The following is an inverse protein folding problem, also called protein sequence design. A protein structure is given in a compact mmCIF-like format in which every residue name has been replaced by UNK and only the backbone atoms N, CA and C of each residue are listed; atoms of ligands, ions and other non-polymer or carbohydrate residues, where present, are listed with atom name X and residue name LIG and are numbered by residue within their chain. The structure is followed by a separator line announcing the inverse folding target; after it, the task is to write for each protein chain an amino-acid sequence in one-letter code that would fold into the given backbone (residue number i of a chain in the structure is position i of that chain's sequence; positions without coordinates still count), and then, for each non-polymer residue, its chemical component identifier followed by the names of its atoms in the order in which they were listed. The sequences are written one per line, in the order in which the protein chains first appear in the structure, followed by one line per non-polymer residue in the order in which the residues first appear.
data_IF_140923525916
#
_entry.id   IF_140923525916
#
_cell.length_a   1.000
_cell.length_b   1.000
_cell.length_c   1.000
_cell.angle_alpha   90.00
_cell.angle_beta   90.00
_cell.angle_gamma   90.00
#
_symmetry.space_group_name_H-M   'P 1'
#
loop_
_entity.id
_entity.type
_entity.pdbx_description
1 polymer ?
#
# COMPACT_ATOMS: atom_id res chain seq x y z
N UNK A 1 -7.69 3.54 -11.62
CA UNK A 1 -7.90 2.45 -10.72
C UNK A 1 -8.66 2.93 -9.60
N UNK A 2 -9.87 2.34 -9.26
CA UNK A 2 -10.37 2.41 -8.13
C UNK A 2 -9.91 2.34 -6.31
N UNK A 3 -10.10 3.00 -5.14
CA UNK A 3 -9.76 2.48 -4.35
C UNK A 3 -11.01 2.16 -3.34
N UNK A 4 -10.31 0.92 -2.44
CA UNK A 4 -11.65 0.98 -1.44
C UNK A 4 -10.19 0.44 -0.28
N UNK A 5 -10.77 0.33 0.92
CA UNK A 5 -10.55 0.09 2.26
C UNK A 5 -10.71 -1.00 3.43
N UNK A 6 -9.94 -1.93 3.77
CA UNK A 6 -10.62 -2.58 4.63
C UNK A 6 -10.06 -1.64 6.40
N UNK A 7 -11.12 -1.95 7.24
CA UNK A 7 -10.96 -1.54 8.76
C UNK A 7 -9.69 -1.93 8.78
N UNK A 8 -8.96 -2.70 8.54
CA UNK A 8 -7.19 -3.06 9.73
C UNK A 8 -6.62 -2.31 8.49
N UNK A 9 -6.78 -1.76 7.38
CA UNK A 9 -5.98 -0.91 6.80
C UNK A 9 -5.60 0.25 7.76
N UNK A 10 -6.87 0.86 7.97
CA UNK A 10 -6.93 2.05 9.01
C UNK A 10 -6.46 1.95 10.34
N UNK A 11 -6.58 0.98 11.17
CA UNK A 11 -5.68 0.20 12.31
C UNK A 11 -4.70 0.15 12.17
N UNK A 12 -3.54 -0.14 11.02
CA UNK A 12 -2.18 -0.18 10.96
C UNK A 12 -1.83 1.47 10.34
N UNK A 13 -2.98 2.14 9.79
CA UNK A 13 -2.51 3.76 9.67
C UNK A 13 -2.68 4.73 10.95
N UNK A 14 -3.56 4.10 11.83
CA UNK A 14 -3.44 5.01 13.30
C UNK A 14 -2.16 4.31 14.00
N UNK A 15 -1.44 3.50 13.85
CA UNK A 15 -0.36 3.31 14.81
C UNK A 15 0.83 4.18 14.31
N UNK A 16 0.73 4.66 13.06
CA UNK A 16 1.79 5.36 12.45
C UNK A 16 2.01 6.59 13.29
N UNK A 17 3.67 7.12 12.88
CA UNK A 17 4.01 8.28 13.59
C UNK A 17 3.06 9.56 12.72
N UNK A 18 3.21 10.34 12.90
CA UNK A 18 2.56 11.61 12.24
C UNK A 18 3.10 12.08 10.74
N UNK A 19 4.67 11.63 10.74
CA UNK A 19 5.49 11.65 9.46
C UNK A 19 5.54 11.14 8.67
N UNK A 20 5.23 9.66 9.07
CA UNK A 20 4.98 8.04 8.12
C UNK A 20 3.14 8.81 7.50
N UNK A 21 2.44 8.92 8.13
CA UNK A 21 1.05 9.05 7.74
C UNK A 21 1.17 10.09 6.43
N UNK A 22 1.52 11.12 6.77
CA UNK A 22 1.91 12.93 6.15
C UNK A 22 2.42 11.59 4.57
N UNK A 23 3.39 11.01 4.83
CA UNK A 23 4.06 10.71 3.24
C UNK A 23 3.13 9.55 2.85
N UNK A 24 2.24 8.63 3.70
CA UNK A 24 1.03 7.67 3.02
C UNK A 24 0.25 8.21 2.14
N UNK A 25 -0.25 9.55 3.18
CA UNK A 25 -1.21 10.47 2.34
C UNK A 25 -1.04 11.12 0.56
N UNK A 26 0.63 11.67 0.76
CA UNK A 26 1.04 11.76 -0.17
C UNK A 26 1.39 10.88 -1.47
N UNK A 27 1.69 9.42 -1.42
CA UNK A 27 1.72 8.46 -1.75
C UNK A 27 0.47 7.84 -2.23
N UNK A 28 -0.73 7.87 -1.56
CA UNK A 28 -2.24 7.48 -2.13
C UNK A 28 -2.51 8.81 -2.99
N UNK A 29 -2.13 10.27 -3.05
CA UNK A 29 -2.58 11.05 -3.79
C UNK A 29 -1.89 10.92 -5.63
N UNK A 30 -0.52 10.93 -5.25
CA UNK A 30 0.52 10.19 -6.17
C UNK A 30 -0.33 9.07 -6.91
N UNK A 31 -0.61 8.33 -6.15
CA UNK A 31 -1.06 6.65 -6.90
C UNK A 31 -2.28 7.25 -7.31
N UNK A 32 -3.46 7.75 -6.69
CA UNK A 32 -4.93 8.10 -7.20
C UNK A 32 -5.02 8.57 -9.01
N UNK A 33 -3.19 9.75 -9.17
CA UNK A 33 -3.33 10.27 -10.17
C UNK A 33 -2.28 9.55 -11.57
N UNK A 34 -1.51 8.77 -10.70
CA UNK A 34 -0.45 8.31 -11.62
C UNK A 34 -0.24 6.54 -10.68
N UNK A 35 -1.05 5.53 -10.88
CA UNK A 35 -0.84 4.32 -10.17
C UNK A 35 0.89 3.78 -10.46
N UNK A 36 1.38 3.89 -11.64
CA UNK A 36 2.68 3.11 -11.95
C UNK A 36 3.81 4.53 -11.83
N UNK A 37 3.71 5.59 -11.16
CA UNK A 37 4.89 6.51 -10.93
C UNK A 37 5.92 5.68 -10.32
N UNK A 38 6.81 5.96 -10.90
CA UNK A 38 8.47 4.91 -10.38
C UNK A 38 8.64 4.91 -9.00
N UNK A 39 8.83 6.37 -7.98
CA UNK A 39 9.19 6.45 -6.88
C UNK A 39 7.86 5.50 -5.96
N UNK A 40 6.47 5.27 -6.55
CA UNK A 40 5.65 4.16 -5.85
C UNK A 40 6.22 2.71 -5.94
N UNK A 41 6.59 2.13 -6.40
CA UNK A 41 6.85 1.27 -6.89
C UNK A 41 5.55 0.19 -7.05
N UNK A 42 4.78 0.36 -7.48
CA UNK A 42 3.22 -0.36 -7.50
C UNK A 42 3.30 -1.63 -8.49
N UNK A 43 3.34 -2.77 -7.54
CA UNK A 43 3.55 -3.66 -7.94
C UNK A 43 2.89 -4.93 -7.79
N UNK A 44 2.53 -6.16 -8.54
CA UNK A 44 1.95 -7.53 -8.02
C UNK A 44 3.13 -8.36 -7.13
N UNK A 45 3.06 -8.86 -6.14
CA UNK A 45 4.04 -9.21 -5.45
C UNK A 45 3.53 -10.78 -5.11
N UNK A 46 2.52 -11.42 -5.00
CA UNK A 46 1.64 -12.59 -5.11
C UNK A 46 0.52 -12.58 -6.19
N UNK A 47 0.99 -12.98 -7.31
CA UNK A 47 -0.17 -13.20 -8.16
C UNK A 47 -1.23 -14.52 -7.91
N UNK A 48 -0.91 -15.73 -7.02
CA UNK A 48 -1.88 -16.37 -6.67
C UNK A 48 -3.33 -15.81 -6.11
N UNK A 49 -2.79 -14.66 -5.31
CA UNK A 49 -3.53 -13.59 -4.63
C UNK A 49 -4.18 -12.07 -5.05
N UNK A 50 -3.46 -11.85 -6.06
CA UNK A 50 -3.47 -10.90 -6.50
C UNK A 50 -2.99 -9.59 -5.79
N UNK A 51 -1.96 -9.97 -4.78
CA UNK A 51 -1.76 -8.66 -4.32
C UNK A 51 -0.87 -7.80 -4.70
N UNK A 52 -1.10 -6.48 -4.29
CA UNK A 52 -0.33 -5.72 -4.78
C UNK A 52 0.35 -4.65 -3.51
N UNK A 53 1.81 -4.29 -4.18
CA UNK A 53 2.42 -3.27 -3.05
C UNK A 53 2.52 -2.08 -3.19
N UNK A 54 2.64 -0.90 -2.37
CA UNK A 54 3.10 0.56 -2.94
C UNK A 54 3.93 1.07 -1.60
N UNK A 55 4.77 1.83 -2.50
CA UNK A 55 5.76 2.41 -1.72
C UNK A 55 5.50 3.39 -0.73
N UNK A 56 5.56 3.47 0.13
CA UNK A 56 4.81 5.13 1.01
C UNK A 56 6.04 5.58 1.53
N UNK A 57 7.15 5.13 1.64
CA UNK A 57 9.06 5.26 2.06
C UNK A 57 9.52 4.46 1.78
N UNK A 58 10.85 4.12 1.85
CA UNK A 58 11.97 3.35 1.83
C UNK A 58 11.44 1.97 2.90
N UNK A 59 11.11 2.68 4.46
CA UNK A 59 10.64 1.50 5.28
C UNK A 59 8.87 1.35 5.37
N UNK A 60 8.27 1.73 4.95
CA UNK A 60 6.84 1.43 4.68
C UNK A 60 6.07 0.95 3.58
N UNK A 61 5.18 0.66 3.86
CA UNK A 61 4.40 -0.06 2.44
C UNK A 61 3.07 -0.02 2.76
N UNK A 62 2.24 -0.11 1.96
CA UNK A 62 0.82 -0.13 2.13
C UNK A 62 0.71 -1.01 0.60
N UNK A 63 -0.17 -2.59 1.25
CA UNK A 63 -1.01 -3.95 0.46
C UNK A 63 -2.48 -3.85 0.39
N UNK A 64 -2.52 -4.02 -0.84
CA UNK A 64 -4.02 -4.18 -1.79
C UNK A 64 -3.94 -5.09 -2.68
N UNK A 65 -5.57 -5.92 -2.40
CA UNK A 65 -5.87 -6.74 -3.41
C UNK A 65 -6.35 -5.78 -4.59
N UNK A 66 -5.39 -6.63 -6.17
CA UNK A 66 -6.29 -5.67 -7.25
C UNK A 66 -7.33 -6.66 -7.72
N UNK A 67 -8.72 -6.25 -7.80
CA UNK A 67 -9.66 -6.81 -8.47
C UNK A 67 -10.51 -5.80 -9.17
N UNK A 68 -11.04 -5.85 -11.03
CA UNK A 68 -11.37 -5.47 -11.84
C UNK A 68 -11.34 -3.65 -11.63
N UNK A 69 -10.17 -3.69 -11.45
CA UNK A 69 -9.48 -2.02 -11.83
C UNK A 69 -9.32 -1.35 -10.64
N UNK A 70 -9.51 -2.16 -9.29
CA UNK A 70 -10.13 -1.37 -7.89
C UNK A 70 -8.80 -1.80 -6.78
N UNK A 71 -8.37 -1.26 -6.26
CA UNK A 71 -7.65 -1.55 -4.98
C UNK A 71 -7.95 -1.37 -3.94
N UNK A 72 -8.75 -2.94 -3.46
CA UNK A 72 -8.64 -2.76 -2.04
C UNK A 72 -7.61 -3.11 -0.74
N UNK A 73 -7.43 -1.67 -0.46
CA UNK A 73 -6.07 -1.65 0.70
C UNK A 73 -6.52 -2.53 2.04
N UNK A 74 -5.74 -3.42 2.30
CA UNK A 74 -5.99 -4.07 3.74
C UNK A 74 -4.90 -3.98 4.61
N UNK A 75 -3.52 -3.35 4.50
CA UNK A 75 -2.35 -3.18 5.41
C UNK A 75 -1.64 -2.42 5.08
N UNK A 76 -1.08 -1.40 6.12
CA UNK A 76 0.00 -0.54 5.63
C UNK A 76 0.99 -0.45 7.18
N UNK A 77 2.23 -0.65 6.80
CA UNK A 77 3.29 -0.57 7.96
C UNK A 77 4.80 -0.76 7.32
N UNK A 78 5.69 -1.58 8.50
CA UNK A 78 6.71 -1.24 8.27
C UNK A 78 7.06 -2.57 6.91
N UNK A 79 8.08 -2.13 5.79
CA UNK A 79 8.30 -3.16 4.63
C UNK A 79 9.05 -4.85 5.71
N UNK A 80 9.98 -4.86 6.95
CA UNK A 80 10.18 -5.83 7.01
C UNK A 80 9.44 -6.81 8.00
N UNK A 81 7.76 -6.06 8.38
CA UNK A 81 7.03 -7.23 8.87
C UNK A 81 6.34 -7.64 7.72
N UNK A 82 5.45 -7.39 6.44
CA UNK A 82 5.44 -8.46 5.54
C UNK A 82 6.24 -9.12 4.76
N UNK A 83 7.88 -8.78 4.34
CA UNK A 83 8.88 -9.12 3.62
C UNK A 83 8.76 -10.53 4.39
N UNK A 84 8.47 -10.98 5.96
CA UNK A 84 8.64 -12.58 6.47
C UNK A 84 7.22 -12.99 6.04
N UNK A 85 6.59 -12.85 5.23
CA UNK A 85 5.40 -13.33 4.78
C UNK A 85 5.49 -13.76 2.87
N UNK A 86 5.95 -12.57 2.45
CA UNK A 86 6.12 -12.47 0.44
C UNK A 86 7.22 -12.14 0.15
N UNK A 87 8.35 -12.26 1.23
CA UNK A 87 9.90 -12.26 0.57
C UNK A 87 10.36 -13.55 0.57
#
# INVERSE_FOLDING_TARGET
MNSATLPSFWEGYRELDKKTRQSARKAYHLWKDNPFHPSLHFKCINSDEDIWSARITRNYRALGILENNTVTWFWIGKHDDYEKFFG
#
